data_IF_523353155665
#
_entry.id   IF_523353155665
#
_cell.length_a   1.000
_cell.length_b   1.000
_cell.length_c   1.000
_cell.angle_alpha   90.00
_cell.angle_beta   90.00
_cell.angle_gamma   90.00
#
_symmetry.space_group_name_H-M   'P 1'
#
loop_
_entity.id
_entity.type
_entity.pdbx_description
1 polymer ?
#
# COMPACT_ATOMS: atom_id res chain seq x y z
N UNK A 1 -2.54 -4.47 25.93
CA UNK A 1 -1.11 -4.33 26.57
C UNK A 1 -0.87 -3.17 26.09
N UNK A 2 -0.12 -2.15 27.03
CA UNK A 2 0.75 -0.65 26.45
C UNK A 2 2.11 -0.85 26.25
N UNK A 3 2.62 -2.18 25.73
CA UNK A 3 4.05 -2.39 25.38
C UNK A 3 4.54 -1.89 24.13
N UNK A 4 5.70 -1.45 23.84
CA UNK A 4 6.25 -0.86 22.80
C UNK A 4 5.68 -1.96 21.55
N UNK A 5 5.74 -3.16 21.71
CA UNK A 5 5.43 -4.66 20.62
C UNK A 5 4.03 -4.28 20.04
N UNK A 6 3.31 -4.03 21.57
CA UNK A 6 1.56 -4.13 21.40
C UNK A 6 1.30 -3.02 20.18
N UNK A 7 2.15 -1.86 20.63
CA UNK A 7 2.06 -0.56 19.54
C UNK A 7 2.27 -0.67 18.04
N UNK A 8 3.43 -0.99 18.32
CA UNK A 8 3.84 -1.88 15.95
C UNK A 8 3.24 -2.57 16.15
N UNK A 9 2.38 -3.55 16.83
CA UNK A 9 1.32 -4.55 16.17
C UNK A 9 -0.31 -3.72 15.98
N UNK A 10 -0.40 -3.47 16.90
CA UNK A 10 -1.79 -2.29 16.51
C UNK A 10 -1.52 -1.61 15.46
N UNK A 11 0.00 -0.66 14.89
CA UNK A 11 0.29 -0.20 13.64
C UNK A 11 0.26 -0.66 11.99
N UNK A 12 0.76 -2.17 12.43
CA UNK A 12 0.91 -2.94 11.10
C UNK A 12 -0.29 -3.65 10.83
N UNK A 13 -1.22 -3.85 11.98
CA UNK A 13 -2.99 -4.72 11.75
C UNK A 13 -3.49 -3.29 10.97
N UNK A 14 -4.09 -1.91 11.59
CA UNK A 14 -3.95 -0.76 10.76
C UNK A 14 -4.17 -0.81 9.56
N UNK A 15 -2.61 -0.83 8.52
CA UNK A 15 -2.16 -0.72 7.63
C UNK A 15 -2.94 -2.32 6.93
N UNK A 16 -2.59 -3.03 7.37
CA UNK A 16 -3.14 -4.35 6.40
C UNK A 16 -5.13 -4.46 7.10
N UNK A 17 -5.06 -4.09 7.63
CA UNK A 17 -6.80 -3.71 7.64
C UNK A 17 -7.30 -3.00 6.82
N UNK A 18 -6.75 -1.79 6.50
CA UNK A 18 -7.50 -0.26 5.43
C UNK A 18 -6.43 -0.87 4.20
N UNK A 19 -5.62 -1.74 3.64
CA UNK A 19 -5.29 -2.38 2.80
C UNK A 19 -6.56 -3.15 2.05
N UNK A 20 -7.04 -3.71 2.90
CA UNK A 20 -7.95 -5.19 2.70
C UNK A 20 -9.67 -4.05 2.73
N UNK A 21 -9.68 -2.84 3.13
CA UNK A 21 -10.82 -2.45 3.54
C UNK A 21 -11.39 -2.23 1.68
N UNK A 22 -10.00 -1.48 1.08
CA UNK A 22 -10.09 -1.01 -0.19
C UNK A 22 -9.91 -1.76 -1.31
N UNK A 23 -10.27 -3.30 -0.95
CA UNK A 23 -9.49 -4.13 -2.13
C UNK A 23 -9.69 -4.33 -3.56
N UNK A 24 -11.01 -3.37 -4.11
CA UNK A 24 -10.90 -3.76 -5.35
C UNK A 24 -9.95 -2.48 -5.88
N UNK A 25 -9.83 -1.12 -5.37
CA UNK A 25 -8.84 -0.62 -6.03
C UNK A 25 -7.59 -0.82 -5.43
N UNK A 26 -7.37 -1.44 -4.22
CA UNK A 26 -5.95 -1.69 -4.40
C UNK A 26 -5.46 -3.49 -5.27
N UNK A 27 -6.43 -3.93 -5.88
CA UNK A 27 -6.09 -5.29 -6.40
C UNK A 27 -5.76 -4.87 -7.98
N UNK A 28 -6.98 -4.11 -8.45
CA UNK A 28 -6.53 -3.38 -10.32
C UNK A 28 -5.31 -2.48 -9.98
N UNK A 29 -4.56 -1.92 -9.30
CA UNK A 29 -3.35 -1.06 -9.02
C UNK A 29 -2.41 -2.17 -8.48
N UNK A 30 -2.56 -3.37 -7.86
CA UNK A 30 -1.55 -4.14 -8.14
C UNK A 30 -1.12 -4.99 -8.79
N UNK A 31 -2.05 -5.53 -9.67
CA UNK A 31 -2.10 -6.10 -10.89
C UNK A 31 -1.32 -5.34 -11.68
N UNK A 32 -1.39 -3.86 -12.09
CA UNK A 32 -0.98 -2.97 -13.10
C UNK A 32 0.88 -2.46 -12.43
N UNK A 33 1.06 -2.53 -10.74
CA UNK A 33 2.35 -2.44 -10.17
C UNK A 33 3.06 -3.84 -10.83
N UNK A 34 2.73 -4.75 -10.36
CA UNK A 34 2.79 -6.35 -10.75
C UNK A 34 4.12 -6.08 -12.05
N UNK A 35 3.00 -6.01 -13.12
CA UNK A 35 3.63 -5.74 -14.68
C UNK A 35 4.54 -4.90 -14.55
N UNK A 36 4.84 -3.42 -14.50
CA UNK A 36 4.96 -2.53 -14.14
C UNK A 36 7.16 -2.86 -13.26
N UNK A 37 6.76 -3.07 -12.14
CA UNK A 37 7.78 -3.32 -11.31
C UNK A 37 8.52 -4.67 -11.90
N UNK A 38 8.17 -5.54 -12.84
CA UNK A 38 8.71 -6.65 -13.16
C UNK A 38 9.30 -5.97 -14.50
N UNK A 39 8.96 -5.33 -15.22
CA UNK A 39 9.67 -4.90 -16.36
C UNK A 39 10.67 -4.10 -15.86
N UNK A 40 10.82 -3.19 -14.88
CA UNK A 40 11.84 -2.57 -13.86
C UNK A 40 12.16 -3.24 -13.54
N UNK A 41 12.30 -4.52 -12.71
CA UNK A 41 13.28 -5.72 -12.48
C UNK A 41 14.06 -6.13 -13.70
N UNK A 42 13.52 -6.28 -14.57
CA UNK A 42 14.10 -6.85 -16.30
C UNK A 42 15.17 -5.84 -16.47
N UNK A 43 14.87 -4.91 -16.11
CA UNK A 43 16.08 -3.32 -16.90
C UNK A 43 17.39 -3.52 -15.65
N UNK A 44 16.92 -3.62 -14.41
CA UNK A 44 17.93 -3.50 -13.32
C UNK A 44 18.90 -4.89 -12.86
N UNK A 45 18.37 -5.75 -13.61
CA UNK A 45 18.91 -6.84 -13.15
C UNK A 45 18.04 -7.40 -12.10
N UNK A 46 17.95 -9.09 -12.21
CA UNK A 46 17.64 -10.00 -11.01
C UNK A 46 18.22 -10.56 -9.82
N UNK A 47 18.69 -9.50 -9.45
CA UNK A 47 19.51 -10.10 -7.44
C UNK A 47 18.76 -9.64 -6.30
N UNK A 48 19.19 -10.61 -5.36
CA UNK A 48 18.37 -10.49 -4.30
C UNK A 48 17.98 -8.82 -3.52
N UNK A 49 18.96 -7.99 -4.23
CA UNK A 49 18.87 -6.88 -3.72
C UNK A 49 18.02 -5.95 -4.49
N UNK A 50 17.51 -6.23 -5.64
CA UNK A 50 17.05 -5.79 -6.58
C UNK A 50 15.51 -6.14 -6.21
N UNK A 51 15.34 -7.56 -5.97
CA UNK A 51 14.28 -8.03 -5.85
C UNK A 51 13.62 -7.71 -4.27
N UNK A 52 14.37 -7.14 -3.45
CA UNK A 52 13.78 -7.04 -2.26
C UNK A 52 13.64 -4.97 -2.01
N UNK A 53 14.14 -4.11 -3.16
CA UNK A 53 13.96 -3.01 -3.25
C UNK A 53 12.80 -2.89 -3.94
N UNK A 54 12.31 -4.03 -5.05
CA UNK A 54 10.84 -3.72 -5.71
C UNK A 54 10.55 -4.01 -5.05
N UNK A 55 10.20 -5.29 -3.99
CA UNK A 55 9.09 -5.72 -3.24
C UNK A 55 8.59 -4.60 -2.47
N UNK A 56 9.52 -4.18 -1.55
CA UNK A 56 9.48 -2.95 -0.45
C UNK A 56 8.29 -2.03 -1.18
N UNK A 57 8.87 -1.39 -2.45
CA UNK A 57 8.78 -0.50 -3.24
C UNK A 57 7.16 -0.83 -3.18
N UNK A 58 6.71 -1.76 -4.09
CA UNK A 58 5.56 -2.66 -4.37
C UNK A 58 4.26 -2.60 -2.99
N UNK A 59 5.16 -2.90 -2.25
CA UNK A 59 4.62 -2.67 -0.45
C UNK A 59 4.14 -1.69 -0.25
N UNK A 60 4.78 -0.54 -0.78
CA UNK A 60 4.97 0.95 0.20
C UNK A 60 3.74 1.78 -1.09
N UNK A 61 3.99 1.14 -2.53
CA UNK A 61 2.51 2.11 -3.76
C UNK A 61 1.31 1.25 -3.16
N UNK A 62 1.12 -0.05 -3.08
CA UNK A 62 -0.30 -0.59 -2.53
C UNK A 62 -0.44 0.06 -1.33
N UNK A 63 -0.17 0.10 -0.43
CA UNK A 63 -0.71 0.80 0.91
C UNK A 63 -0.80 2.49 0.59
N UNK A 64 0.00 3.18 -0.02
CA UNK A 64 -0.56 4.08 -0.71
C UNK A 64 -1.82 4.24 -1.35
N UNK A 65 -1.89 3.74 -2.56
CA UNK A 65 -3.01 2.96 -3.04
C UNK A 65 -4.29 3.23 -2.30
N UNK A 66 -4.01 2.44 -1.06
CA UNK A 66 -5.34 2.13 -0.30
C UNK A 66 -5.99 3.69 0.69
N UNK A 67 -4.70 4.08 0.94
CA UNK A 67 -5.03 5.37 1.60
C UNK A 67 -5.73 6.59 0.73
N UNK A 68 -4.99 6.88 -0.31
CA UNK A 68 -5.86 7.58 -0.96
C UNK A 68 -6.75 7.50 -1.60
N UNK A 69 -7.12 5.89 -2.09
CA UNK A 69 -8.87 4.98 -2.54
C UNK A 69 -9.55 5.93 -0.73
N UNK A 70 -9.17 5.64 0.38
CA UNK A 70 -10.19 5.99 1.51
C UNK A 70 -10.10 7.46 1.77
N UNK A 71 -9.23 8.41 1.12
CA UNK A 71 -8.79 9.44 1.51
C UNK A 71 -10.01 10.18 0.23
N UNK A 72 -10.01 9.60 -0.87
CA UNK A 72 -11.35 10.18 -1.65
C UNK A 72 -12.29 9.66 -1.44
N UNK A 73 -13.16 8.78 -0.88
CA UNK A 73 -13.59 8.19 -0.74
C UNK A 73 -14.35 8.98 0.62
N UNK A 74 -13.82 9.36 1.48
CA UNK A 74 -14.29 10.68 2.57
C UNK A 74 -14.59 11.79 1.81
N UNK A 75 -14.95 12.05 0.63
CA UNK A 75 -15.32 13.11 0.04
C UNK A 75 -14.69 14.43 0.47
N UNK A 76 -13.09 15.23 0.84
CA UNK A 76 -12.75 15.78 1.64
C UNK A 76 -12.73 17.42 0.90
N UNK A 77 -13.23 17.31 -0.44
CA UNK A 77 -13.30 18.92 -0.46
C UNK A 77 -15.23 19.32 -0.34
N UNK A 78 -16.16 18.13 0.14
CA UNK A 78 -17.19 18.11 0.81
C UNK A 78 -17.77 19.02 1.72
N UNK A 79 -17.61 20.30 1.96
CA UNK A 79 -17.58 20.96 3.19
C UNK A 79 -18.87 20.57 4.05
N UNK A 80 -18.43 19.96 5.29
CA UNK A 80 -19.36 19.71 5.95
C UNK A 80 -20.74 21.33 6.17
N UNK A 81 -22.11 20.80 6.00
CA UNK A 81 -22.70 21.80 6.00
C UNK A 81 -23.48 21.91 7.91
N UNK A 82 -23.25 23.22 7.95
CA UNK A 82 -23.75 23.64 8.77
C UNK A 82 -24.62 23.19 10.02
#
# INVERSE_FOLDING_TARGET
GEGPGARLWHAVLSIVTKVGQQSLAVFVVSMALAQLLGAVLDRIGRDFSTFALVNLTGLALITAVAYIAAWFKSQPWRKKRP
#
